data_IF_771258908225
#
_entry.id   IF_771258908225
#
_cell.length_a   1.000
_cell.length_b   1.000
_cell.length_c   1.000
_cell.angle_alpha   90.00
_cell.angle_beta   90.00
_cell.angle_gamma   90.00
#
_symmetry.space_group_name_H-M   'P 1'
#
loop_
_entity.id
_entity.type
_entity.pdbx_description
1 polymer ?
#
# COMPACT_ATOMS: atom_id res chain seq x y z
N UNK A 1 6.64 -16.56 -1.51
CA UNK A 1 5.12 -16.53 -1.93
C UNK A 1 4.64 -15.21 -1.31
N UNK A 2 3.90 -14.54 -2.01
CA UNK A 2 2.87 -13.31 -1.54
C UNK A 2 2.04 -14.05 -0.83
N UNK A 3 1.97 -13.79 0.70
CA UNK A 3 0.66 -14.10 1.49
C UNK A 3 -0.24 -13.35 0.97
N UNK A 4 -1.32 -13.66 0.78
CA UNK A 4 -2.99 -13.09 0.45
C UNK A 4 -3.34 -13.20 1.68
N UNK A 5 -3.00 -11.94 2.76
CA UNK A 5 -4.01 -11.33 3.45
C UNK A 5 -5.47 -11.97 3.68
N UNK A 6 -6.01 -12.64 4.01
CA UNK A 6 -7.45 -12.70 4.43
C UNK A 6 -8.37 -11.81 4.59
N UNK A 7 -9.05 -11.16 4.18
CA UNK A 7 -10.40 -10.27 4.53
C UNK A 7 -11.26 -10.87 5.16
N UNK A 8 -11.27 -9.71 6.61
CA UNK A 8 -12.67 -9.97 6.85
C UNK A 8 -14.09 -9.78 5.97
N UNK A 9 -15.07 -10.40 6.47
CA UNK A 9 -16.28 -10.21 5.64
C UNK A 9 -16.86 -8.70 5.33
N UNK A 10 -16.30 -8.32 6.02
CA UNK A 10 -16.72 -6.31 6.20
C UNK A 10 -15.82 -5.79 4.88
N UNK A 11 -14.92 -6.48 4.96
CA UNK A 11 -13.51 -5.91 4.34
C UNK A 11 -13.53 -6.03 3.03
N UNK A 12 -14.11 -7.42 2.57
CA UNK A 12 -14.23 -7.86 1.20
C UNK A 12 -15.05 -7.71 0.64
N UNK A 13 -16.30 -7.05 1.45
CA UNK A 13 -17.54 -5.97 0.73
C UNK A 13 -17.06 -4.84 0.73
N UNK A 14 -16.73 -4.10 1.47
CA UNK A 14 -16.00 -2.89 0.74
C UNK A 14 -15.39 -3.48 -0.55
N UNK A 15 -14.18 -4.14 -0.30
CA UNK A 15 -12.93 -3.86 -1.27
C UNK A 15 -14.17 -4.74 -2.80
N UNK A 16 -15.04 -4.84 -2.77
CA UNK A 16 -15.68 -5.77 -4.11
C UNK A 16 -16.73 -4.50 -3.98
N UNK A 17 -17.42 -3.32 -3.01
CA UNK A 17 -17.71 -1.93 -3.39
C UNK A 17 -16.82 -1.07 -4.36
N UNK A 18 -16.10 -0.95 -3.72
CA UNK A 18 -14.88 -0.23 -4.88
C UNK A 18 -14.07 -0.87 -5.95
N UNK A 19 -14.02 -1.92 -6.24
CA UNK A 19 -13.89 -2.63 -7.12
C UNK A 19 -14.48 -2.57 -8.53
N UNK A 20 -16.04 -2.99 -8.36
CA UNK A 20 -17.16 -2.07 -8.94
C UNK A 20 -17.16 -0.56 -9.47
N UNK A 21 -16.79 0.07 -8.59
CA UNK A 21 -16.96 1.57 -8.72
C UNK A 21 -15.64 1.56 -9.75
N UNK A 22 -14.53 1.16 -9.49
CA UNK A 22 -13.24 1.40 -10.32
C UNK A 22 -13.69 0.59 -11.85
N UNK A 23 -14.74 -0.25 -11.69
CA UNK A 23 -14.29 -1.43 -12.92
C UNK A 23 -13.39 -1.69 -13.18
N UNK A 24 -12.51 -2.70 -11.84
CA UNK A 24 -11.79 -3.35 -11.81
C UNK A 24 -11.80 -4.89 -11.09
N UNK A 25 -11.15 -5.43 -11.52
CA UNK A 25 -11.00 -6.97 -10.32
C UNK A 25 -10.47 -6.65 -9.02
N UNK A 26 -10.98 -7.35 -8.11
CA UNK A 26 -10.98 -6.91 -6.49
C UNK A 26 -9.47 -7.28 -6.12
N UNK A 27 -8.48 -7.83 -6.79
CA UNK A 27 -7.07 -8.07 -6.69
C UNK A 27 -6.42 -6.74 -7.19
N UNK A 28 -6.47 -6.08 -8.12
CA UNK A 28 -6.25 -5.33 -8.84
C UNK A 28 -6.60 -4.28 -8.24
N UNK A 29 -8.13 -4.11 -7.29
CA UNK A 29 -8.18 -2.60 -6.83
C UNK A 29 -7.74 -2.76 -5.81
N UNK A 30 -6.77 -4.02 -4.77
CA UNK A 30 -6.59 -3.63 -3.39
C UNK A 30 -5.15 -3.61 -3.98
N UNK A 31 -4.24 -4.04 -4.98
CA UNK A 31 -3.37 -3.05 -5.13
C UNK A 31 -3.07 -1.86 -5.20
N UNK A 32 -3.98 -0.98 -6.64
CA UNK A 32 -3.83 0.44 -6.59
C UNK A 32 -4.13 0.70 -5.52
N UNK A 33 -5.47 0.35 -4.23
CA UNK A 33 -5.41 1.16 -2.94
C UNK A 33 -4.25 0.83 -2.19
N UNK A 34 -3.48 0.02 -1.78
CA UNK A 34 -2.34 0.20 -1.13
C UNK A 34 -1.11 0.51 -1.66
N UNK A 35 -1.06 1.22 -3.04
CA UNK A 35 0.00 1.99 -4.14
C UNK A 35 -0.76 3.08 -3.46
N UNK A 36 -1.51 3.73 -3.26
CA UNK A 36 -2.41 4.79 -3.25
C UNK A 36 -1.89 5.36 -1.59
N UNK A 37 -2.18 4.34 -0.83
CA UNK A 37 -2.05 4.83 0.97
C UNK A 37 -0.47 4.74 0.97
N UNK A 38 0.25 4.15 0.19
CA UNK A 38 2.21 4.61 0.46
C UNK A 38 2.10 5.49 0.57
N UNK A 39 1.98 5.84 -1.01
CA UNK A 39 1.68 7.29 -1.58
C UNK A 39 2.15 8.79 -0.74
N UNK A 40 0.28 8.53 -0.26
CA UNK A 40 -0.21 9.52 0.49
C UNK A 40 0.69 9.41 1.92
N UNK A 41 1.11 8.57 3.12
CA UNK A 41 1.78 8.35 3.67
C UNK A 41 3.16 8.77 3.43
N UNK A 42 3.40 8.25 2.59
CA UNK A 42 5.23 8.85 1.84
C UNK A 42 5.25 10.76 2.18
N UNK A 43 3.97 10.79 1.25
CA UNK A 43 3.96 12.76 1.54
C UNK A 43 3.64 13.38 2.77
N UNK A 44 2.47 12.25 3.25
CA UNK A 44 2.05 13.09 4.84
C UNK A 44 3.23 13.17 5.87
N UNK A 45 3.73 12.12 5.76
CA UNK A 45 4.49 11.73 7.19
C UNK A 45 5.75 10.86 6.52
N UNK A 46 6.67 11.74 5.92
CA UNK A 46 8.02 11.41 5.68
C UNK A 46 8.92 10.63 6.32
N UNK A 47 9.40 9.57 6.23
CA UNK A 47 9.83 8.59 7.36
C UNK A 47 9.38 7.80 8.84
N UNK A 48 8.38 8.33 9.05
CA UNK A 48 7.52 7.51 9.99
C UNK A 48 7.43 5.60 9.48
N UNK A 49 7.00 5.54 8.10
CA UNK A 49 6.63 4.36 8.24
C UNK A 49 8.00 3.35 8.17
N UNK A 50 9.10 3.91 7.78
CA UNK A 50 10.15 3.26 7.66
C UNK A 50 10.81 3.11 8.86
N UNK A 51 10.53 4.37 9.97
CA UNK A 51 11.09 4.47 11.62
C UNK A 51 10.46 3.33 12.05
N UNK A 52 9.44 2.62 11.67
CA UNK A 52 8.92 1.23 12.37
C UNK A 52 8.93 0.09 11.78
N UNK A 53 9.17 -0.20 10.55
CA UNK A 53 9.96 -0.93 9.43
C UNK A 53 10.66 -1.90 9.99
N UNK A 54 10.59 -2.97 9.85
CA UNK A 54 11.05 -4.35 10.98
C UNK A 54 11.60 -5.45 9.12
N UNK A 55 12.02 -4.98 8.37
CA UNK A 55 12.18 -6.00 6.90
C UNK A 55 12.73 -4.97 6.36
N UNK A 56 14.45 -4.66 6.00
CA UNK A 56 14.62 -3.79 5.47
C UNK A 56 15.43 -4.21 4.04
N UNK A 57 14.84 -5.57 3.58
CA UNK A 57 15.03 -6.38 2.14
C UNK A 57 14.58 -5.63 0.97
N UNK A 58 13.52 -4.91 0.94
CA UNK A 58 13.25 -3.39 -0.04
C UNK A 58 13.22 -2.42 0.44
N UNK A 59 13.92 -1.90 1.11
CA UNK A 59 13.94 -0.29 1.76
C UNK A 59 14.21 0.49 0.72
N UNK A 60 15.68 -0.31 -0.14
CA UNK A 60 15.98 0.76 -1.48
C UNK A 60 15.26 1.05 -2.22
N UNK A 61 14.39 0.04 -2.57
CA UNK A 61 12.76 0.43 -3.84
C UNK A 61 11.56 0.69 -3.02
N UNK A 62 11.28 1.08 -1.66
CA UNK A 62 10.29 1.14 -1.24
C UNK A 62 9.82 2.55 -1.30
N UNK A 63 8.45 2.85 -1.62
CA UNK A 63 7.66 4.14 -1.82
C UNK A 63 8.32 4.76 -0.46
N UNK A 64 8.25 4.64 0.25
CA UNK A 64 8.70 5.40 1.78
C UNK A 64 9.90 5.96 1.92
N UNK A 65 10.84 5.50 1.68
CA UNK A 65 12.86 5.91 1.68
C UNK A 65 12.68 6.84 0.29
N UNK A 66 12.72 8.08 1.13
CA UNK A 66 12.84 9.23 0.22
C UNK A 66 14.52 9.89 0.90
N UNK A 67 15.60 8.73 0.72
CA UNK A 67 17.11 9.30 0.52
C UNK A 67 16.89 9.85 -0.73
N UNK A 68 16.21 9.83 -1.80
CA UNK A 68 16.12 10.80 -2.91
C UNK A 68 15.31 11.86 -3.35
N UNK A 69 14.98 12.94 -2.72
CA UNK A 69 14.84 14.60 -2.74
C UNK A 69 15.99 14.83 -2.04
N UNK A 70 16.95 15.44 -2.35
CA UNK A 70 17.91 16.48 -2.23
C UNK A 70 18.91 16.11 -3.23
N UNK A 71 19.23 16.54 -4.43
CA UNK A 71 20.06 17.31 -4.75
C UNK A 71 19.62 18.58 -5.77
#
# INVERSE_FOLDING_TARGET
MAYTPELSRTGSATLRRLAWFRGKPMSKTLETLLEATAKTMAEIRPGQVCSMCKDDRICERCPFNSRRKGE
#
